data_IF_372188054874
#
_entry.id   IF_372188054874
#
_cell.length_a   1.000
_cell.length_b   1.000
_cell.length_c   1.000
_cell.angle_alpha   90.00
_cell.angle_beta   90.00
_cell.angle_gamma   90.00
#
_symmetry.space_group_name_H-M   'P 1'
#
loop_
_entity.id
_entity.type
_entity.pdbx_description
1 polymer ?
#
# COMPACT_ATOMS: atom_id res chain seq x y z
N UNK A 1 22.82 12.09 -67.43
CA UNK A 1 23.01 11.37 -66.75
C UNK A 1 22.85 11.19 -65.42
N UNK A 2 22.24 10.09 -64.49
CA UNK A 2 21.61 10.18 -63.13
C UNK A 2 22.50 9.66 -62.29
N UNK A 3 22.20 10.10 -61.25
CA UNK A 3 22.67 9.20 -59.90
C UNK A 3 23.49 10.13 -58.87
N UNK A 4 23.47 10.02 -57.34
CA UNK A 4 22.17 9.62 -56.46
C UNK A 4 23.04 10.12 -55.35
N UNK A 5 22.24 11.34 -54.86
CA UNK A 5 22.95 11.56 -53.37
C UNK A 5 22.86 10.57 -52.32
N UNK A 6 23.90 10.30 -52.04
CA UNK A 6 24.01 8.67 -50.74
C UNK A 6 23.74 10.04 -49.32
N UNK A 7 22.72 9.41 -48.90
CA UNK A 7 22.08 9.82 -47.56
C UNK A 7 22.69 9.08 -46.49
N UNK A 8 23.67 9.11 -46.16
CA UNK A 8 24.19 8.38 -45.06
C UNK A 8 23.28 8.50 -43.67
N UNK A 9 22.80 6.72 -43.98
CA UNK A 9 22.01 7.30 -42.55
C UNK A 9 22.68 6.12 -41.73
N UNK A 10 23.01 7.16 -40.74
CA UNK A 10 23.60 6.50 -39.14
C UNK A 10 22.55 6.04 -38.23
N UNK A 11 22.53 4.27 -38.68
CA UNK A 11 21.42 3.84 -37.79
C UNK A 11 22.53 3.35 -36.58
N UNK A 12 22.18 3.89 -35.52
CA UNK A 12 22.89 3.95 -34.32
C UNK A 12 21.37 2.78 -33.79
N UNK A 13 21.82 2.14 -33.79
CA UNK A 13 21.44 0.38 -32.98
C UNK A 13 21.55 0.70 -31.43
N UNK A 14 20.93 1.52 -30.92
CA UNK A 14 20.70 1.54 -29.42
C UNK A 14 20.14 -0.05 -28.61
N UNK A 15 20.76 -1.01 -28.67
CA UNK A 15 20.82 -2.12 -27.93
C UNK A 15 20.41 -1.74 -26.97
N UNK A 16 18.84 -1.22 -26.36
CA UNK A 16 18.65 -1.63 -25.25
C UNK A 16 18.34 -2.70 -24.74
N UNK A 17 19.61 -3.16 -23.99
CA UNK A 17 19.49 -4.44 -23.12
C UNK A 17 18.23 -4.77 -22.20
N UNK A 18 16.69 -4.88 -22.79
CA UNK A 18 15.55 -4.82 -22.00
C UNK A 18 16.03 -6.30 -20.86
N UNK A 19 17.04 -5.88 -19.91
CA UNK A 19 16.60 -6.57 -19.05
C UNK A 19 15.43 -6.56 -18.01
N UNK A 20 14.48 -7.91 -18.81
CA UNK A 20 13.18 -8.62 -18.57
C UNK A 20 13.38 -9.07 -16.88
N UNK A 21 12.88 -8.11 -16.00
CA UNK A 21 12.61 -7.75 -14.63
C UNK A 21 12.05 -9.32 -14.52
N UNK A 22 12.96 -10.23 -14.01
CA UNK A 22 12.26 -11.96 -13.93
C UNK A 22 11.51 -12.26 -12.91
N UNK A 23 9.91 -12.62 -12.99
CA UNK A 23 9.21 -12.66 -12.09
C UNK A 23 9.83 -13.99 -10.65
N UNK A 24 9.07 -13.70 -9.91
CA UNK A 24 9.27 -13.99 -8.73
C UNK A 24 9.42 -15.97 -8.81
N UNK A 25 8.30 -16.24 -9.70
CA UNK A 25 8.45 -17.76 -10.32
C UNK A 25 9.38 -18.51 -10.87
N UNK A 26 10.12 -16.96 -11.96
CA UNK A 26 10.97 -17.75 -12.81
C UNK A 26 12.77 -17.78 -11.62
N UNK A 27 12.87 -16.55 -10.44
CA UNK A 27 13.84 -16.52 -9.49
C UNK A 27 14.00 -18.33 -8.50
N UNK A 28 12.56 -18.65 -8.29
CA UNK A 28 12.66 -19.23 -7.65
C UNK A 28 12.70 -20.97 -8.76
N UNK A 29 12.10 -20.96 -9.70
CA UNK A 29 12.67 -21.78 -10.81
C UNK A 29 14.44 -22.06 -11.14
N UNK A 30 14.63 -21.18 -11.15
CA UNK A 30 16.26 -20.88 -11.28
C UNK A 30 16.89 -21.63 -10.28
N UNK A 31 16.73 -21.20 -8.87
CA UNK A 31 17.24 -21.91 -7.72
C UNK A 31 16.70 -23.37 -7.41
N UNK A 32 15.44 -23.77 -8.03
CA UNK A 32 15.53 -25.51 -7.98
C UNK A 32 16.51 -26.13 -8.51
N UNK A 33 16.84 -25.44 -10.17
CA UNK A 33 17.74 -26.10 -10.36
C UNK A 33 19.03 -26.62 -9.75
N UNK A 34 19.76 -25.16 -9.66
CA UNK A 34 20.68 -25.02 -8.94
C UNK A 34 20.76 -25.83 -7.36
N UNK A 35 19.72 -26.28 -6.81
CA UNK A 35 19.63 -27.66 -6.03
C UNK A 35 19.70 -28.73 -6.46
N UNK A 36 19.26 -29.01 -7.76
CA UNK A 36 19.35 -30.60 -8.29
C UNK A 36 20.60 -30.72 -8.57
N UNK A 37 21.21 -29.38 -9.24
CA UNK A 37 22.98 -29.76 -9.76
C UNK A 37 23.67 -29.97 -8.16
N UNK A 38 23.38 -29.46 -6.96
CA UNK A 38 24.10 -29.45 -5.95
C UNK A 38 23.80 -31.01 -5.66
N UNK A 39 22.56 -31.45 -5.55
CA UNK A 39 22.21 -33.12 -5.10
C UNK A 39 23.13 -33.84 -6.03
N UNK A 40 22.78 -33.69 -7.34
CA UNK A 40 23.47 -34.37 -8.73
C UNK A 40 24.56 -34.46 -8.80
N UNK A 41 25.58 -33.66 -8.14
CA UNK A 41 26.87 -33.98 -7.57
C UNK A 41 27.38 -34.81 -7.27
N UNK A 42 28.10 -35.86 -8.14
CA UNK A 42 28.54 -36.85 -7.28
C UNK A 42 30.13 -36.45 -6.82
N UNK A 43 30.88 -35.41 -6.95
CA UNK A 43 31.95 -35.17 -6.22
C UNK A 43 31.99 -34.91 -5.03
N UNK A 44 30.65 -34.10 -4.45
CA UNK A 44 30.59 -33.80 -3.05
C UNK A 44 29.89 -34.39 -2.26
N UNK A 45 30.38 -34.52 -0.97
CA UNK A 45 29.91 -35.15 0.34
C UNK A 45 28.58 -34.67 0.57
N UNK A 46 27.94 -35.76 1.54
CA UNK A 46 26.79 -35.14 2.28
C UNK A 46 26.80 -33.97 3.04
N UNK A 47 28.01 -33.83 3.66
CA UNK A 47 28.45 -32.60 4.36
C UNK A 47 28.38 -31.26 3.54
N UNK A 48 29.15 -31.37 2.55
CA UNK A 48 29.30 -29.92 1.53
C UNK A 48 28.57 -29.70 0.48
N UNK A 49 27.44 -30.52 0.40
CA UNK A 49 26.30 -31.13 -0.35
C UNK A 49 24.85 -29.71 0.60
N UNK A 50 25.23 -30.34 2.13
CA UNK A 50 24.43 -29.68 2.89
C UNK A 50 24.76 -27.98 2.71
N UNK A 51 25.89 -27.94 3.10
CA UNK A 51 26.37 -26.35 3.33
C UNK A 51 26.38 -25.10 2.16
N UNK A 52 26.41 -25.47 1.07
CA UNK A 52 25.97 -25.63 -0.41
C UNK A 52 24.76 -24.94 -0.54
N UNK A 53 23.85 -26.37 0.31
CA UNK A 53 22.18 -25.83 -0.25
C UNK A 53 21.97 -24.88 1.06
N UNK A 54 22.57 -25.08 2.12
CA UNK A 54 22.22 -23.70 3.11
C UNK A 54 22.41 -21.80 2.60
N UNK A 55 23.42 -22.21 1.83
CA UNK A 55 24.50 -20.89 1.23
C UNK A 55 23.45 -20.46 0.22
N UNK A 56 23.02 -21.54 -0.87
CA UNK A 56 22.13 -21.08 -1.65
C UNK A 56 20.72 -20.88 -1.18
N UNK A 57 20.07 -21.54 -0.01
CA UNK A 57 19.02 -21.02 1.01
C UNK A 57 19.17 -19.91 1.32
N UNK A 58 19.85 -19.23 1.65
CA UNK A 58 20.56 -17.58 2.43
C UNK A 58 19.97 -16.80 1.50
N UNK A 59 20.70 -17.33 -0.02
CA UNK A 59 20.62 -16.25 -0.91
C UNK A 59 19.51 -16.17 -1.85
N UNK A 60 18.59 -17.18 -1.66
CA UNK A 60 17.34 -17.28 -2.38
C UNK A 60 16.83 -16.35 -1.57
N UNK A 61 16.52 -16.83 -0.15
CA UNK A 61 15.87 -15.92 0.75
C UNK A 61 16.12 -14.14 0.30
N UNK A 62 17.18 -13.71 0.44
CA UNK A 62 17.34 -12.59 0.19
C UNK A 62 17.18 -12.10 -1.01
N UNK A 63 17.77 -12.53 -2.50
CA UNK A 63 16.78 -12.53 -3.55
C UNK A 63 15.54 -12.31 -3.67
N UNK A 64 14.88 -12.91 -2.90
CA UNK A 64 12.85 -12.85 -2.72
C UNK A 64 12.98 -11.80 -2.04
N UNK A 65 13.80 -11.26 -0.90
CA UNK A 65 13.25 -10.47 -0.02
C UNK A 65 13.64 -8.95 -0.80
N UNK A 66 14.33 -8.72 -1.83
CA UNK A 66 14.95 -7.55 -2.54
C UNK A 66 13.92 -7.80 -3.68
N UNK A 67 13.00 -8.73 -4.23
CA UNK A 67 12.01 -8.60 -5.46
C UNK A 67 11.01 -8.07 -4.36
N UNK A 68 10.34 -8.92 -3.40
CA UNK A 68 9.56 -8.12 -2.90
C UNK A 68 9.51 -6.95 -2.18
N UNK A 69 10.57 -6.08 -1.83
CA UNK A 69 10.23 -4.89 -1.69
C UNK A 69 10.68 -4.26 -2.64
N UNK A 70 11.11 -4.44 -3.97
CA UNK A 70 11.05 -3.98 -4.78
C UNK A 70 9.32 -3.36 -5.67
N UNK A 71 9.05 -4.87 -5.57
CA UNK A 71 7.40 -5.36 -5.99
C UNK A 71 6.57 -4.48 -4.75
N UNK A 72 6.61 -4.51 -3.61
CA UNK A 72 6.26 -4.32 -2.48
C UNK A 72 5.23 -2.68 -2.54
N UNK A 73 6.22 -1.89 -2.76
CA UNK A 73 6.27 -0.25 -3.23
C UNK A 73 5.01 -0.12 -4.30
N UNK A 74 4.92 -0.73 -4.86
CA UNK A 74 3.75 -0.18 -5.79
C UNK A 74 2.05 -0.94 -5.34
N UNK A 75 2.23 -1.86 -4.51
CA UNK A 75 0.55 -2.44 -4.17
C UNK A 75 0.30 -2.13 -2.50
N UNK A 76 1.22 -2.21 -1.63
CA UNK A 76 0.50 -2.10 -0.29
C UNK A 76 0.32 -0.65 0.42
N UNK A 77 1.31 -0.20 0.08
CA UNK A 77 1.24 1.58 0.57
C UNK A 77 -0.02 2.51 0.39
N UNK A 78 -0.81 2.34 -0.58
CA UNK A 78 -1.86 3.10 -0.96
C UNK A 78 -3.07 2.10 -0.47
N UNK A 79 -3.49 0.65 -0.19
CA UNK A 79 -4.63 0.19 0.22
C UNK A 79 -4.89 0.33 1.89
N UNK A 80 -3.38 0.63 2.61
CA UNK A 80 -3.54 0.00 4.11
C UNK A 80 -3.09 1.70 4.47
N UNK A 81 -3.06 2.65 3.67
CA UNK A 81 -3.38 4.46 4.01
C UNK A 81 -5.04 4.53 3.59
N UNK A 82 -5.45 4.23 2.83
CA UNK A 82 -7.13 4.50 2.58
C UNK A 82 -7.53 3.67 3.76
N UNK A 83 -7.40 2.25 4.31
CA UNK A 83 -8.51 2.10 4.93
C UNK A 83 -8.43 2.72 6.66
N UNK A 84 -6.91 3.01 6.89
CA UNK A 84 -6.71 4.15 7.80
C UNK A 84 -7.36 5.24 7.94
N UNK A 85 -6.90 5.68 6.94
CA UNK A 85 -7.79 7.06 6.71
C UNK A 85 -9.55 6.77 6.94
N UNK A 86 -9.95 5.89 6.45
CA UNK A 86 -11.60 5.33 6.27
C UNK A 86 -11.46 5.32 8.00
N UNK A 87 -10.82 4.50 8.79
CA UNK A 87 -11.28 4.46 10.05
C UNK A 87 -10.83 5.68 10.94
N UNK A 88 -10.14 6.63 10.87
CA UNK A 88 -9.65 7.63 11.54
C UNK A 88 -11.10 8.42 11.10
N UNK A 89 -11.78 8.72 9.52
CA UNK A 89 -12.85 9.50 9.52
C UNK A 89 -13.95 8.80 10.67
N UNK A 90 -13.90 7.01 10.62
CA UNK A 90 -15.44 6.85 11.43
C UNK A 90 -15.13 7.06 13.00
N UNK A 91 -13.62 7.18 13.40
CA UNK A 91 -13.46 7.27 14.97
C UNK A 91 -13.89 8.66 14.97
N UNK A 92 -13.21 9.40 13.99
CA UNK A 92 -13.95 11.34 14.07
C UNK A 92 -15.67 11.11 14.43
N UNK A 93 -16.62 10.13 13.52
CA UNK A 93 -18.06 10.57 13.72
C UNK A 93 -17.93 9.90 14.76
N UNK A 94 -17.42 8.84 15.39
CA UNK A 94 -17.86 8.50 17.08
C UNK A 94 -17.57 9.42 17.90
N UNK A 95 -16.80 10.27 18.14
CA UNK A 95 -16.05 11.56 19.08
C UNK A 95 -17.25 12.07 18.50
N UNK A 96 -17.36 12.72 17.53
CA UNK A 96 -18.43 13.99 17.58
C UNK A 96 -20.39 13.38 17.85
N UNK A 97 -20.42 12.17 17.64
CA UNK A 97 -21.58 11.54 17.86
C UNK A 97 -21.83 11.50 19.46
N UNK A 98 -20.62 11.65 20.46
CA UNK A 98 -20.32 11.27 21.57
C UNK A 98 -20.26 12.98 22.48
N UNK A 99 -20.17 13.43 21.65
CA UNK A 99 -20.07 14.79 21.87
C UNK A 99 -20.78 15.71 21.78
N UNK A 100 -21.88 15.42 20.94
CA UNK A 100 -23.01 16.06 20.26
C UNK A 100 -24.08 15.05 21.67
N UNK A 101 -24.14 13.97 22.29
CA UNK A 101 -24.96 13.60 23.34
C UNK A 101 -24.57 14.07 24.77
N UNK A 102 -23.51 14.49 25.06
CA UNK A 102 -22.83 15.22 26.34
C UNK A 102 -23.23 17.10 26.17
N UNK A 103 -23.08 17.23 24.88
CA UNK A 103 -23.54 18.65 24.90
C UNK A 103 -25.11 19.08 25.19
N UNK A 104 -25.73 18.03 24.58
CA UNK A 104 -27.52 18.26 24.33
C UNK A 104 -27.65 18.01 26.08
N UNK A 105 -27.00 16.86 26.56
CA UNK A 105 -26.94 16.68 27.90
C UNK A 105 -26.55 17.68 28.95
N UNK A 106 -25.55 18.36 28.69
CA UNK A 106 -25.25 19.64 29.32
C UNK A 106 -26.17 21.05 29.08
N UNK A 107 -26.89 20.95 28.09
CA UNK A 107 -28.01 22.29 27.81
C UNK A 107 -29.31 21.54 28.66
N UNK A 108 -29.66 20.42 28.42
CA UNK A 108 -30.66 19.78 29.61
C UNK A 108 -30.40 20.40 31.10
N UNK A 109 -29.51 19.96 31.68
CA UNK A 109 -29.25 19.97 32.76
C UNK A 109 -28.82 21.29 32.90
N UNK A 110 -28.71 22.27 32.11
CA UNK A 110 -28.23 23.67 32.83
C UNK A 110 -29.66 24.77 33.27
N UNK A 111 -29.35 24.73 34.90
CA UNK A 111 -30.51 25.69 35.62
C UNK A 111 -30.66 27.19 35.38
N UNK A 112 -29.24 27.54 34.61
CA UNK A 112 -29.52 28.91 33.85
C UNK A 112 -29.89 29.42 32.93
N UNK A 113 -30.66 28.24 32.43
CA UNK A 113 -31.51 28.29 30.74
C UNK A 113 -33.02 28.29 31.02
N UNK A 114 -33.88 28.77 30.90
CA UNK A 114 -35.10 28.80 30.38
C UNK A 114 -35.05 27.56 29.34
N UNK A 115 -35.93 27.12 29.45
CA UNK A 115 -37.11 26.22 28.05
C UNK A 115 -36.56 26.65 26.79
N UNK A 116 -37.07 28.02 26.72
CA UNK A 116 -36.73 28.54 24.60
C UNK A 116 -35.30 28.69 24.42
N UNK A 117 -34.47 29.18 25.76
CA UNK A 117 -32.97 29.22 25.16
C UNK A 117 -32.36 27.47 25.15
N UNK A 118 -32.86 26.87 26.03
CA UNK A 118 -32.29 25.26 26.08
C UNK A 118 -32.95 24.66 24.28
N UNK A 119 -33.87 25.11 24.25
CA UNK A 119 -34.22 24.86 22.79
C UNK A 119 -33.81 25.26 21.58
N UNK A 120 -33.58 26.97 21.61
CA UNK A 120 -32.77 27.32 20.88
C UNK A 120 -31.24 26.58 20.63
N UNK A 121 -30.52 26.35 21.70
CA UNK A 121 -29.23 26.03 22.09
C UNK A 121 -29.02 24.65 21.14
N UNK A 122 -30.36 23.94 21.61
CA UNK A 122 -30.19 22.41 20.96
C UNK A 122 -30.10 22.12 19.18
N UNK A 123 -31.20 23.05 19.14
CA UNK A 123 -31.53 23.23 17.27
C UNK A 123 -29.91 23.85 16.49
N UNK A 124 -29.77 24.45 17.01
CA UNK A 124 -28.31 25.19 17.04
C UNK A 124 -27.27 24.00 16.87
N UNK A 125 -27.21 23.56 17.92
CA UNK A 125 -25.84 22.19 18.13
C UNK A 125 -26.71 21.09 17.54
N UNK A 126 -27.88 20.59 17.21
CA UNK A 126 -28.46 19.68 16.45
C UNK A 126 -27.81 19.43 14.46
N UNK A 127 -28.05 21.06 14.52
CA UNK A 127 -27.64 21.70 13.02
C UNK A 127 -25.60 21.18 12.52
N UNK A 128 -25.45 22.07 13.83
CA UNK A 128 -23.84 22.10 13.66
C UNK A 128 -23.43 20.43 13.43
N UNK A 129 -24.25 19.55 14.29
CA UNK A 129 -24.06 18.08 14.25
C UNK A 129 -24.35 17.61 13.24
N UNK A 130 -25.12 17.68 12.33
CA UNK A 130 -25.37 17.13 11.16
C UNK A 130 -24.33 18.02 9.99
N UNK A 131 -24.44 19.03 9.82
CA UNK A 131 -23.49 19.53 8.54
C UNK A 131 -21.75 18.92 9.27
N UNK A 132 -21.28 18.42 10.17
CA UNK A 132 -20.52 18.11 10.43
C UNK A 132 -20.02 16.49 10.15
N UNK A 133 -21.15 15.96 10.38
CA UNK A 133 -21.29 14.79 10.23
C UNK A 133 -21.32 14.30 8.53
N UNK A 134 -22.18 14.83 7.91
CA UNK A 134 -22.16 15.23 6.48
C UNK A 134 -21.07 15.33 5.92
N UNK A 135 -20.24 15.95 6.22
CA UNK A 135 -18.71 16.76 5.68
C UNK A 135 -17.74 15.36 6.30
N UNK A 136 -18.28 14.99 7.21
CA UNK A 136 -17.29 13.58 7.15
C UNK A 136 -17.55 12.09 6.45
N UNK A 137 -18.96 12.20 6.53
CA UNK A 137 -19.35 11.32 5.13
C UNK A 137 -18.76 11.25 3.97
N UNK A 138 -18.87 12.66 3.35
CA UNK A 138 -18.36 12.89 2.18
C UNK A 138 -16.83 12.56 2.01
N UNK A 139 -16.51 13.58 3.02
CA UNK A 139 -14.82 12.88 2.86
C UNK A 139 -14.42 11.32 2.64
N UNK A 140 -14.86 10.50 3.90
CA UNK A 140 -15.11 9.14 3.65
C UNK A 140 -15.20 8.16 2.05
N UNK A 141 -16.15 9.20 1.81
CA UNK A 141 -16.77 8.94 0.35
C UNK A 141 -15.96 9.13 -1.02
N UNK A 142 -15.00 10.44 -0.50
CA UNK A 142 -14.19 10.48 -1.40
C UNK A 142 -12.38 10.02 -1.28
N UNK A 143 -11.87 9.33 -0.15
CA UNK A 143 -11.17 8.45 -0.31
C UNK A 143 -11.63 7.04 -1.43
N UNK A 144 -10.48 7.34 -2.51
CA UNK A 144 -10.59 6.22 -3.39
C UNK A 144 -9.77 5.29 -3.54
#
# INVERSE_FOLDING_TARGET
>A
MKKLIIRSFVLIVVSTNAFAQKNQREINREYGRKYEEINSDSSLTPYEKSEKKRELAIKQKQDNIEYNKENYHTHHHNIDYKDERKKDIERKIDLLEDRYKRDKERIENNDKLNKREKNAQKKILEKDYKEKKDLLKREKENIK
#
